data_IF_401610034722
#
_entry.id   IF_401610034722
#
_cell.length_a   1.000
_cell.length_b   1.000
_cell.length_c   1.000
_cell.angle_alpha   90.00
_cell.angle_beta   90.00
_cell.angle_gamma   90.00
#
_symmetry.space_group_name_H-M   'P 1'
#
loop_
_entity.id
_entity.type
_entity.pdbx_description
1 polymer ?
#
# COMPACT_ATOMS: atom_id res chain seq x y z
N UNK A 1 37.93 -27.08 -46.44
CA UNK A 1 37.72 -27.62 -44.99
C UNK A 1 36.75 -26.51 -43.85
N UNK A 2 35.56 -27.03 -43.62
CA UNK A 2 34.50 -25.95 -43.04
C UNK A 2 35.05 -25.99 -41.67
N UNK A 3 34.60 -25.36 -41.08
CA UNK A 3 33.14 -25.34 -40.34
C UNK A 3 33.21 -24.30 -39.25
N UNK A 4 31.93 -22.93 -39.12
CA UNK A 4 31.94 -21.96 -38.41
C UNK A 4 32.25 -22.01 -37.14
N UNK A 5 32.14 -20.54 -36.19
CA UNK A 5 32.67 -20.19 -35.09
C UNK A 5 31.44 -20.69 -34.21
N UNK A 6 31.54 -21.96 -33.19
CA UNK A 6 30.56 -21.96 -32.23
C UNK A 6 30.25 -20.92 -31.12
N UNK A 7 29.54 -19.96 -31.04
CA UNK A 7 29.31 -19.75 -29.31
C UNK A 7 28.97 -20.29 -28.58
N UNK A 8 29.67 -20.19 -27.23
CA UNK A 8 28.42 -20.76 -25.96
C UNK A 8 29.50 -19.56 -24.60
N UNK A 9 28.82 -18.50 -24.90
CA UNK A 9 28.80 -17.78 -23.65
C UNK A 9 27.24 -18.12 -23.00
N UNK A 10 28.19 -18.74 -22.04
CA UNK A 10 26.65 -19.76 -20.91
C UNK A 10 26.52 -18.37 -20.14
N UNK A 11 26.02 -17.34 -20.54
CA UNK A 11 25.03 -15.99 -19.74
C UNK A 11 24.35 -17.07 -18.75
N UNK A 12 24.98 -17.38 -17.26
CA UNK A 12 23.82 -17.77 -16.35
C UNK A 12 23.19 -16.92 -15.71
N UNK A 13 21.67 -17.53 -16.00
CA UNK A 13 20.76 -16.39 -15.74
C UNK A 13 20.76 -16.42 -14.23
N UNK A 14 21.34 -15.18 -13.61
CA UNK A 14 20.50 -14.77 -12.11
C UNK A 14 19.44 -13.94 -12.42
N UNK A 15 18.62 -13.91 -13.67
CA UNK A 15 17.55 -12.94 -13.26
C UNK A 15 16.60 -13.32 -11.92
N UNK A 16 16.84 -13.13 -11.44
CA UNK A 16 16.23 -13.58 -9.83
C UNK A 16 15.09 -12.15 -10.08
N UNK A 17 13.41 -12.90 -10.19
CA UNK A 17 12.60 -11.96 -10.43
C UNK A 17 12.31 -11.47 -8.87
N UNK A 18 12.82 -10.27 -8.93
CA UNK A 18 12.53 -9.69 -7.20
C UNK A 18 11.06 -9.13 -7.74
N UNK A 19 10.16 -10.67 -7.54
CA UNK A 19 8.63 -9.84 -7.00
C UNK A 19 8.58 -9.26 -5.64
N UNK A 20 8.32 -7.82 -5.77
CA UNK A 20 8.15 -7.78 -4.65
C UNK A 20 6.51 -7.81 -4.40
N UNK A 21 6.13 -8.14 -3.33
CA UNK A 21 4.71 -7.92 -3.33
C UNK A 21 4.51 -6.31 -3.79
N UNK A 22 3.67 -5.99 -4.29
CA UNK A 22 2.84 -4.58 -4.20
C UNK A 22 1.78 -4.17 -4.23
N UNK A 23 1.61 -3.60 -2.89
CA UNK A 23 0.24 -3.05 -2.41
C UNK A 23 -0.06 -2.01 -3.82
N UNK A 24 -1.33 -2.66 -4.20
CA UNK A 24 -1.86 -2.11 -5.53
C UNK A 24 -3.18 -1.02 -4.59
N UNK A 25 -2.94 0.35 -4.70
CA UNK A 25 -4.23 1.26 -4.53
C UNK A 25 -5.43 1.80 -5.78
N UNK A 26 -6.38 1.66 -5.42
CA UNK A 26 -7.32 2.03 -6.22
C UNK A 26 -7.01 3.69 -6.50
N UNK A 27 -7.27 3.99 -8.09
CA UNK A 27 -7.51 5.58 -8.50
C UNK A 27 -7.52 6.37 -7.18
N UNK A 28 -7.13 7.67 -7.42
CA UNK A 28 -7.03 9.08 -6.76
C UNK A 28 -8.76 9.06 -6.55
N UNK A 29 -9.51 9.20 -5.19
CA UNK A 29 -11.03 9.94 -5.31
C UNK A 29 -10.95 10.73 -4.48
N UNK A 30 -12.04 11.94 -4.77
CA UNK A 30 -12.45 12.68 -4.43
C UNK A 30 -13.25 13.27 -4.12
N UNK A 31 -14.03 13.96 -3.57
CA UNK A 31 -15.60 13.87 -2.72
C UNK A 31 -15.59 15.19 -2.23
N UNK A 32 -16.71 16.00 -2.23
CA UNK A 32 -17.44 16.92 -2.14
C UNK A 32 -17.04 17.40 -0.49
N UNK A 33 -16.87 18.88 0.48
CA UNK A 33 -17.28 18.71 1.90
C UNK A 33 -18.24 18.05 2.58
N UNK A 34 -18.23 17.28 3.38
CA UNK A 34 -18.90 16.75 4.64
C UNK A 34 -19.75 15.13 4.37
N UNK A 35 -18.76 14.77 3.10
CA UNK A 35 -19.52 13.60 2.16
C UNK A 35 -18.64 12.59 2.85
N UNK A 36 -18.60 11.07 2.90
CA UNK A 36 -17.74 10.10 3.46
C UNK A 36 -16.86 9.40 1.66
N UNK A 37 -15.87 9.34 2.23
CA UNK A 37 -15.04 9.02 0.86
C UNK A 37 -14.69 7.92 1.36
N UNK A 38 -14.03 6.59 0.33
CA UNK A 38 -13.29 5.68 0.89
C UNK A 38 -12.62 5.41 -0.31
N UNK A 39 -10.97 5.25 0.49
CA UNK A 39 -9.70 4.70 0.25
C UNK A 39 -9.41 3.04 0.27
N UNK A 40 -9.18 2.31 -1.13
CA UNK A 40 -8.54 1.05 -0.88
C UNK A 40 -7.55 0.67 -1.00
N UNK A 41 -6.73 -0.24 -0.32
CA UNK A 41 -5.55 -0.86 -1.02
C UNK A 41 -5.68 -2.52 -0.98
N UNK A 42 -5.55 -3.00 -1.77
CA UNK A 42 -5.06 -4.16 -2.24
C UNK A 42 -4.42 -5.72 -2.42
N UNK A 43 -3.49 -6.09 -0.94
CA UNK A 43 -2.52 -6.73 -1.57
C UNK A 43 -2.48 -8.09 -1.76
N UNK A 44 -1.79 -9.16 -0.85
CA UNK A 44 -1.90 -10.45 -0.76
C UNK A 44 -2.41 -10.85 0.11
N UNK A 45 -2.56 -12.54 0.00
CA UNK A 45 -3.17 -13.39 1.27
C UNK A 45 -2.10 -13.16 2.24
N UNK A 46 -0.88 -13.17 1.92
CA UNK A 46 0.21 -13.35 3.01
C UNK A 46 0.83 -12.21 3.28
N UNK A 47 0.27 -10.65 2.99
CA UNK A 47 0.55 -9.36 3.55
C UNK A 47 -1.29 -9.34 4.51
N UNK A 48 -1.61 -8.27 3.29
CA UNK A 48 -2.87 -7.94 3.97
C UNK A 48 -4.27 -8.65 4.64
N UNK A 49 -3.88 -9.53 4.12
CA UNK A 49 -4.76 -11.11 4.63
C UNK A 49 -4.31 -11.75 6.07
N UNK A 50 -2.87 -11.35 6.53
CA UNK A 50 -2.44 -12.14 8.12
C UNK A 50 -2.18 -10.78 8.56
N UNK A 51 -1.13 -9.69 8.28
CA UNK A 51 -0.61 -8.46 8.63
C UNK A 51 -1.93 -7.53 9.09
N UNK A 52 -2.95 -7.65 8.26
CA UNK A 52 -3.42 -5.97 8.18
C UNK A 52 -2.86 -5.25 7.21
N UNK A 53 -3.69 -3.63 7.83
CA UNK A 53 -3.01 -2.62 7.36
C UNK A 53 -3.05 -1.60 7.92
N UNK A 54 -1.66 -0.64 7.81
CA UNK A 54 -1.77 0.44 8.04
C UNK A 54 -1.50 1.54 7.48
N UNK A 55 -2.61 2.61 7.57
CA UNK A 55 -2.86 3.72 7.04
C UNK A 55 -1.99 4.88 7.21
N UNK A 56 -1.86 5.77 6.43
CA UNK A 56 -1.06 7.02 6.57
C UNK A 56 -1.13 8.06 6.02
N UNK A 57 -1.06 9.64 6.28
CA UNK A 57 -1.52 11.30 5.51
C UNK A 57 -0.69 11.55 5.52
N UNK A 58 -0.14 11.65 3.84
CA UNK A 58 1.24 12.49 3.53
C UNK A 58 0.53 13.85 3.18
N UNK A 59 0.95 14.82 3.60
CA UNK A 59 0.87 16.34 3.55
C UNK A 59 2.01 16.91 2.26
N UNK A 60 1.27 17.76 1.78
CA UNK A 60 2.99 17.85 0.96
C UNK A 60 3.80 19.16 1.42
N UNK A 61 5.23 18.59 1.79
CA UNK A 61 6.36 19.14 2.60
C UNK A 61 6.40 18.93 4.33
N UNK A 62 5.47 17.70 4.19
CA UNK A 62 5.05 16.90 5.87
C UNK A 62 5.28 15.92 5.93
N UNK A 63 5.96 15.63 7.14
CA UNK A 63 6.43 13.60 6.87
C UNK A 63 4.97 13.10 7.09
N UNK A 64 5.25 12.20 6.81
CA UNK A 64 3.73 11.02 6.45
C UNK A 64 3.27 11.04 8.33
N UNK A 65 1.85 10.97 8.34
CA UNK A 65 0.83 11.18 9.60
C UNK A 65 0.18 9.60 9.61
N UNK A 66 0.88 8.91 11.06
CA UNK A 66 -0.46 7.27 11.11
C UNK A 66 -1.93 7.79 10.88
N UNK A 67 -2.47 7.05 10.45
CA UNK A 67 -4.37 7.44 10.41
C UNK A 67 -4.69 6.38 11.27
N UNK A 68 -4.24 5.33 11.01
CA UNK A 68 -4.51 3.93 11.38
C UNK A 68 -3.36 2.68 11.19
N UNK A 69 -3.82 1.85 12.18
CA UNK A 69 -2.75 0.72 12.04
C UNK A 69 -3.36 -0.31 12.21
N UNK A 70 -2.92 -1.82 12.27
CA UNK A 70 -3.27 -3.20 12.20
C UNK A 70 -4.90 -2.98 12.14
N UNK A 71 -5.38 -2.88 11.06
CA UNK A 71 -6.28 -2.90 10.46
C UNK A 71 -7.52 -1.87 10.88
N UNK A 72 -7.32 -1.48 12.24
CA UNK A 72 -8.64 -1.08 12.77
C UNK A 72 -8.46 0.23 13.84
N UNK A 73 -7.18 0.10 14.55
CA UNK A 73 -6.56 1.27 15.89
C UNK A 73 -6.21 1.97 15.32
N UNK A 74 -6.74 3.39 16.01
CA UNK A 74 -6.84 4.50 15.86
C UNK A 74 -5.57 4.81 17.00
N UNK A 75 -4.48 5.60 16.42
CA UNK A 75 -3.69 6.54 17.20
C UNK A 75 -4.32 7.54 18.46
N UNK A 76 -4.00 7.75 19.30
CA UNK A 76 -4.23 9.06 19.65
C UNK A 76 -3.67 10.56 19.08
N UNK A 77 -4.78 11.35 19.05
CA UNK A 77 -5.24 12.69 18.45
C UNK A 77 -5.28 12.30 16.68
N UNK A 78 -6.01 11.22 16.10
CA UNK A 78 -6.53 11.14 15.08
C UNK A 78 -8.28 11.64 14.97
N UNK A 79 -8.57 12.06 14.69
CA UNK A 79 -10.02 12.52 14.48
C UNK A 79 -11.39 11.29 14.63
N UNK A 80 -12.35 11.28 15.19
CA UNK A 80 -12.87 10.31 14.97
C UNK A 80 -13.77 9.60 13.63
N UNK A 81 -13.89 10.71 12.69
CA UNK A 81 -14.27 10.47 11.03
C UNK A 81 -13.74 9.34 10.45
N UNK A 82 -12.29 9.83 11.10
CA UNK A 82 -11.82 8.17 10.25
C UNK A 82 -11.30 6.57 10.83
N UNK A 83 -11.83 5.77 10.01
CA UNK A 83 -12.00 4.48 10.23
C UNK A 83 -11.52 3.98 9.09
N UNK A 84 -11.01 2.51 9.71
CA UNK A 84 -10.41 1.74 8.68
C UNK A 84 -11.27 0.04 9.06
N UNK A 85 -10.89 -0.65 7.71
CA UNK A 85 -11.57 -1.98 7.61
C UNK A 85 -10.64 -2.91 6.78
N UNK A 86 -10.55 -4.22 6.97
CA UNK A 86 -10.17 -4.94 6.12
C UNK A 86 -10.88 -6.17 5.72
N UNK A 87 -10.62 -7.00 4.66
CA UNK A 87 -11.69 -7.79 4.09
C UNK A 87 -10.77 -8.69 3.29
N UNK A 88 -10.27 -10.39 3.49
CA UNK A 88 -9.58 -10.93 2.71
C UNK A 88 -8.23 -9.78 2.77
N UNK A 89 -7.74 -10.13 1.48
CA UNK A 89 -6.39 -9.33 1.05
C UNK A 89 -6.39 -7.72 0.74
N UNK A 90 -7.57 -6.86 0.95
CA UNK A 90 -8.20 -5.90 0.66
C UNK A 90 -8.33 -5.07 2.22
N UNK A 91 -7.92 -3.91 2.34
CA UNK A 91 -7.81 -2.74 3.18
C UNK A 91 -8.38 -1.63 2.95
N UNK A 92 -9.63 -0.92 3.49
CA UNK A 92 -9.68 -0.02 3.08
C UNK A 92 -10.12 1.29 4.32
N UNK A 93 -9.51 2.93 3.92
CA UNK A 93 -9.64 3.68 4.78
C UNK A 93 -10.93 4.50 4.44
N UNK A 94 -12.02 5.08 5.73
CA UNK A 94 -13.52 5.45 5.62
C UNK A 94 -12.84 6.70 6.15
N UNK A 95 -13.22 7.78 5.32
CA UNK A 95 -13.50 9.52 6.17
C UNK A 95 -14.49 9.63 5.97
N UNK A 96 -15.37 9.81 7.25
CA UNK A 96 -16.63 10.36 7.19
C UNK A 96 -17.09 11.99 7.37
N UNK A 97 -17.61 12.80 6.76
CA UNK A 97 -17.44 14.02 6.42
C UNK A 97 -16.23 14.97 6.65
N UNK A 98 -16.23 14.14 5.01
CA UNK A 98 -14.56 15.27 4.64
C UNK A 98 -14.14 16.75 4.71
N UNK A 99 -13.50 16.82 5.42
CA UNK A 99 -12.94 18.43 5.59
C UNK A 99 -11.94 18.75 4.44
N UNK A 100 -11.42 20.38 4.46
CA UNK A 100 -10.44 20.66 3.57
C UNK A 100 -9.37 20.48 4.01
N UNK A 101 -9.34 20.31 5.17
CA UNK A 101 -7.98 19.41 5.56
C UNK A 101 -7.23 17.93 4.91
N UNK A 102 -8.62 17.33 4.77
CA UNK A 102 -8.28 15.70 4.53
C UNK A 102 -7.81 16.16 2.95
N UNK A 103 -7.48 16.90 2.28
CA UNK A 103 -6.84 16.67 1.01
C UNK A 103 -5.32 16.46 1.57
N UNK A 104 -5.08 15.52 0.68
CA UNK A 104 -3.81 14.93 1.07
C UNK A 104 -3.53 13.43 0.48
N UNK A 105 -2.11 12.78 -0.11
CA UNK A 105 -1.86 11.87 -0.18
C UNK A 105 -1.95 10.91 0.65
N UNK A 106 -2.76 9.78 0.67
CA UNK A 106 -2.91 8.72 1.76
C UNK A 106 -2.15 7.47 0.99
N UNK A 107 -1.75 6.67 1.66
CA UNK A 107 -0.51 5.76 1.50
C UNK A 107 -0.73 3.79 2.40
N UNK A 108 -1.05 3.33 1.94
CA UNK A 108 -1.13 1.98 2.97
C UNK A 108 0.42 1.04 2.97
N UNK A 109 0.20 0.68 4.03
CA UNK A 109 1.40 -0.49 4.44
C UNK A 109 0.97 -1.68 4.96
N UNK A 110 1.56 -2.65 4.50
CA UNK A 110 1.34 -4.19 5.51
C UNK A 110 2.56 -4.63 5.52
N UNK A 111 2.86 -5.85 6.38
CA UNK A 111 4.37 -6.68 6.58
C UNK A 111 4.17 -7.69 5.47
N UNK A 112 4.97 -7.72 4.92
CA UNK A 112 5.06 -9.09 3.72
C UNK A 112 6.04 -10.72 5.11
N UNK A 113 5.03 -11.63 5.20
CA UNK A 113 5.62 -12.50 5.57
C UNK A 113 6.60 -13.46 4.75
N UNK A 114 6.88 -12.86 3.47
CA UNK A 114 7.47 -14.08 2.51
C UNK A 114 8.80 -12.72 1.91
N UNK A 115 8.45 -11.82 2.28
CA UNK A 115 9.50 -10.73 1.95
C UNK A 115 9.96 -9.93 3.41
N UNK A 116 11.47 -10.16 4.14
CA UNK A 116 11.89 -9.52 5.36
C UNK A 116 11.43 -7.63 5.06
N UNK A 117 10.69 -7.01 4.52
CA UNK A 117 10.22 -5.44 3.94
C UNK A 117 8.97 -5.43 4.26
N UNK A 118 8.95 -3.69 4.64
CA UNK A 118 7.57 -3.45 4.78
C UNK A 118 7.30 -2.91 3.01
N UNK A 119 6.23 -3.60 2.91
CA UNK A 119 5.87 -2.82 1.71
C UNK A 119 4.85 -1.40 1.46
N UNK A 120 5.70 -0.41 0.99
CA UNK A 120 4.87 0.76 0.64
C UNK A 120 4.42 0.82 -0.54
N UNK A 121 3.36 1.14 -0.64
CA UNK A 121 2.78 2.56 -2.03
C UNK A 121 4.04 3.07 -2.64
N UNK A 122 4.86 2.76 -3.79
CA UNK A 122 5.04 3.61 -4.82
C UNK A 122 4.20 4.07 -5.75
#
# INVERSE_FOLDING_TARGET
>A
MAWSPLLLALVIHCTGSWAQSVLTQLPSVSGALGQKVTVSCIGSANNIGIFGVSWYQQLLGKAPKLLMYSSSNRPSGVPDRFSASNSGNTGSLTISGLQAEDGADYCCQSFDSTMDACDFCY
#
